data_IF_648457151695
#
_entry.id   IF_648457151695
#
_cell.length_a   1.000
_cell.length_b   1.000
_cell.length_c   1.000
_cell.angle_alpha   90.00
_cell.angle_beta   90.00
_cell.angle_gamma   90.00
#
_symmetry.space_group_name_H-M   'P 1'
#
loop_
_entity.id
_entity.type
_entity.pdbx_description
1 polymer ?
#
# COMPACT_ATOMS: atom_id res chain seq x y z
N UNK A 1 -2.30 16.50 -10.49
CA UNK A 1 -1.88 17.48 -11.12
C UNK A 1 -0.25 17.47 -11.04
N UNK A 2 0.41 16.45 -10.10
CA UNK A 2 1.82 15.97 -9.97
C UNK A 2 2.23 15.11 -10.88
N UNK A 3 1.30 14.21 -11.30
CA UNK A 3 1.84 12.52 -11.79
C UNK A 3 1.95 12.81 -13.72
N UNK A 4 0.62 13.89 -14.20
CA UNK A 4 0.79 14.22 -15.11
C UNK A 4 2.15 15.14 -15.68
N UNK A 5 2.43 15.83 -14.73
CA UNK A 5 3.63 16.88 -14.83
C UNK A 5 5.11 16.33 -15.13
N UNK A 6 4.74 15.61 -14.02
CA UNK A 6 6.12 14.63 -13.59
C UNK A 6 6.90 13.35 -15.12
N UNK A 7 5.57 13.03 -15.28
CA UNK A 7 5.66 12.15 -16.20
C UNK A 7 6.33 12.77 -17.95
N UNK A 8 6.18 13.73 -17.83
CA UNK A 8 6.26 14.52 -19.05
C UNK A 8 8.07 14.91 -19.06
N UNK A 9 8.51 14.73 -18.12
CA UNK A 9 10.29 15.21 -17.34
C UNK A 9 10.78 14.18 -18.12
N UNK A 10 12.05 14.56 -18.62
CA UNK A 10 13.44 13.91 -19.34
C UNK A 10 13.56 13.62 -18.00
N UNK A 11 14.06 11.86 -17.82
CA UNK A 11 14.41 10.65 -17.21
C UNK A 11 13.12 10.99 -16.07
N UNK A 12 12.14 10.76 -16.34
CA UNK A 12 10.88 10.52 -15.50
C UNK A 12 11.15 8.93 -15.91
N UNK A 13 11.09 8.34 -17.31
CA UNK A 13 11.27 7.38 -17.43
C UNK A 13 11.53 6.25 -16.97
N UNK A 14 13.34 6.51 -16.44
CA UNK A 14 14.47 5.72 -16.09
C UNK A 14 14.14 5.40 -14.16
N UNK A 15 13.11 6.56 -14.20
CA UNK A 15 12.92 6.70 -12.47
C UNK A 15 11.88 5.36 -12.23
N UNK A 16 11.05 5.36 -13.44
CA UNK A 16 9.84 4.33 -13.53
C UNK A 16 10.53 3.23 -13.25
N UNK A 17 11.01 2.99 -14.68
CA UNK A 17 11.87 1.59 -14.81
C UNK A 17 12.48 1.30 -13.64
N UNK A 18 13.72 1.98 -12.51
CA UNK A 18 14.16 1.67 -11.74
C UNK A 18 12.95 1.46 -10.29
N UNK A 19 12.22 2.23 -10.23
CA UNK A 19 11.13 2.10 -9.09
C UNK A 19 10.19 0.50 -9.07
N UNK A 20 10.08 -0.02 -10.46
CA UNK A 20 9.14 -1.41 -11.00
C UNK A 20 10.50 -2.50 -11.11
N UNK A 21 11.51 -2.10 -10.96
CA UNK A 21 12.88 -3.36 -11.42
C UNK A 21 12.85 -3.98 -9.79
N UNK A 22 12.39 -5.46 -10.26
CA UNK A 22 12.77 -6.33 -9.16
C UNK A 22 13.87 -7.21 -8.91
N UNK A 23 13.83 -6.40 -7.20
CA UNK A 23 15.15 -7.22 -7.12
C UNK A 23 15.47 -8.12 -6.73
N UNK A 24 16.00 -9.80 -6.95
CA UNK A 24 15.47 -11.10 -6.44
C UNK A 24 15.79 -11.28 -5.46
N UNK A 25 16.85 -11.00 -4.79
CA UNK A 25 18.20 -10.93 -4.36
C UNK A 25 17.40 -10.41 -2.52
N UNK A 26 16.30 -9.42 -2.51
CA UNK A 26 15.67 -9.04 -1.60
C UNK A 26 14.72 -9.71 -0.92
N UNK A 27 14.06 -10.77 -1.63
CA UNK A 27 13.17 -11.21 -1.24
C UNK A 27 13.62 -12.68 -0.16
N UNK A 28 15.15 -12.77 -0.09
CA UNK A 28 15.62 -13.41 1.09
C UNK A 28 16.11 -12.92 2.45
N UNK A 29 15.67 -11.36 2.56
CA UNK A 29 16.11 -10.39 3.18
C UNK A 29 14.58 -10.64 4.14
N UNK A 30 14.39 -11.13 5.87
CA UNK A 30 13.44 -11.37 6.42
C UNK A 30 13.08 -9.99 7.13
N UNK A 31 13.68 -8.86 7.19
CA UNK A 31 13.23 -7.80 7.60
C UNK A 31 12.44 -6.82 6.24
N UNK A 32 12.18 -7.25 5.00
CA UNK A 32 11.49 -6.60 4.04
C UNK A 32 10.34 -7.15 4.02
N UNK A 33 9.92 -8.30 4.53
CA UNK A 33 8.64 -9.34 4.75
C UNK A 33 8.14 -8.45 5.74
N UNK A 34 8.73 -8.11 7.41
CA UNK A 34 8.24 -7.78 8.24
C UNK A 34 8.25 -6.10 8.06
N UNK A 35 8.85 -5.22 7.34
CA UNK A 35 8.49 -3.88 6.85
C UNK A 35 7.22 -3.67 6.21
N UNK A 36 6.97 -4.89 5.13
CA UNK A 36 5.76 -4.90 4.37
C UNK A 36 4.94 -5.37 5.33
N UNK A 37 4.74 -6.14 6.02
CA UNK A 37 3.60 -6.52 6.63
C UNK A 37 3.21 -5.03 7.59
N UNK A 38 3.91 -4.60 8.18
CA UNK A 38 4.02 -3.36 9.08
C UNK A 38 2.96 -2.22 7.89
N UNK A 39 3.72 -1.87 6.87
CA UNK A 39 3.83 -0.89 5.87
C UNK A 39 1.72 -0.80 5.80
N UNK A 40 1.88 -2.52 5.34
CA UNK A 40 -0.04 -2.70 4.62
C UNK A 40 -0.86 -2.80 6.16
N UNK A 41 -0.49 -3.25 7.05
CA UNK A 41 -1.28 -3.08 8.44
C UNK A 41 -1.32 -1.24 8.96
N UNK A 42 -0.58 -0.93 8.69
CA UNK A 42 -0.83 0.70 8.77
C UNK A 42 -1.67 1.30 7.93
N UNK A 43 -1.12 1.08 6.42
CA UNK A 43 -1.92 1.74 5.14
C UNK A 43 -3.23 1.20 5.32
N UNK A 44 -3.68 0.01 5.82
CA UNK A 44 -5.26 -0.67 6.11
C UNK A 44 -5.52 0.29 7.64
N UNK A 45 -5.16 0.53 7.97
CA UNK A 45 -5.62 1.16 9.43
C UNK A 45 -5.83 -0.01 10.25
N UNK A 46 -5.60 -1.14 10.47
CA UNK A 46 -5.95 -2.24 10.73
C UNK A 46 -5.79 -2.23 12.41
N UNK A 47 -4.94 -2.21 12.83
CA UNK A 47 -5.05 -1.91 14.64
C UNK A 47 -5.32 -0.44 14.85
N UNK A 48 -5.60 0.27 14.17
CA UNK A 48 -6.10 1.54 14.84
C UNK A 48 -7.34 1.59 15.56
N UNK A 49 -8.53 0.62 15.11
CA UNK A 49 -9.54 0.42 15.78
C UNK A 49 -10.65 1.00 14.97
N UNK A 50 -10.46 2.11 13.83
CA UNK A 50 -11.54 2.69 13.40
C UNK A 50 -12.34 1.95 12.08
N UNK A 51 -11.63 0.56 11.96
CA UNK A 51 -12.80 -0.55 11.26
C UNK A 51 -13.78 -0.78 11.69
N UNK A 52 -13.77 -0.65 13.40
CA UNK A 52 -14.91 -1.31 14.10
C UNK A 52 -15.46 0.07 14.38
N UNK A 53 -15.28 0.93 14.62
CA UNK A 53 -16.16 2.12 15.07
C UNK A 53 -16.78 2.39 13.89
N UNK A 54 -16.27 2.44 12.35
CA UNK A 54 -17.07 2.37 11.12
C UNK A 54 -17.92 1.93 11.21
N UNK A 55 -17.75 0.37 11.09
CA UNK A 55 -18.30 -0.90 10.96
C UNK A 55 -19.75 -0.86 12.05
N UNK A 56 -19.70 -0.03 13.76
CA UNK A 56 -20.51 -0.19 14.34
C UNK A 56 -21.88 0.58 13.79
N UNK A 57 -21.94 1.85 13.27
CA UNK A 57 -22.93 2.14 12.27
C UNK A 57 -23.29 1.30 10.99
N UNK A 58 -22.81 0.38 10.79
CA UNK A 58 -23.83 -0.45 9.69
C UNK A 58 -25.15 -0.58 10.06
N UNK A 59 -25.72 -1.41 9.38
CA UNK A 59 -27.24 -1.55 9.05
C UNK A 59 -26.99 -3.43 9.41
N UNK A 60 -27.40 -4.43 10.81
CA UNK A 60 -27.47 -5.47 9.82
C UNK A 60 -27.75 -6.41 9.32
N UNK A 61 -28.34 -5.57 8.29
CA UNK A 61 -28.67 -6.73 6.75
C UNK A 61 -27.98 -6.48 5.85
N UNK A 62 -27.07 -5.41 6.23
CA UNK A 62 -25.46 -5.41 4.88
C UNK A 62 -24.83 -6.74 5.18
N UNK A 63 -24.43 -7.40 4.37
CA UNK A 63 -23.58 -8.33 4.54
C UNK A 63 -21.85 -7.81 4.31
N UNK A 64 -21.35 -7.92 5.30
CA UNK A 64 -19.63 -7.77 5.59
C UNK A 64 -19.32 -8.69 4.54
N UNK A 65 -18.99 -8.00 3.13
CA UNK A 65 -17.99 -9.30 2.34
C UNK A 65 -16.53 -9.14 2.92
N UNK A 66 -15.98 -10.10 3.75
CA UNK A 66 -14.54 -10.40 4.21
C UNK A 66 -14.17 -11.16 2.75
#
# INVERSE_FOLDING_TARGET
MFLFFTLQKQGAREGILTMLSIHKESFYNPNLWHSAAADVLTSLGIATGAIFVFASFNPLRTPLKG
#
